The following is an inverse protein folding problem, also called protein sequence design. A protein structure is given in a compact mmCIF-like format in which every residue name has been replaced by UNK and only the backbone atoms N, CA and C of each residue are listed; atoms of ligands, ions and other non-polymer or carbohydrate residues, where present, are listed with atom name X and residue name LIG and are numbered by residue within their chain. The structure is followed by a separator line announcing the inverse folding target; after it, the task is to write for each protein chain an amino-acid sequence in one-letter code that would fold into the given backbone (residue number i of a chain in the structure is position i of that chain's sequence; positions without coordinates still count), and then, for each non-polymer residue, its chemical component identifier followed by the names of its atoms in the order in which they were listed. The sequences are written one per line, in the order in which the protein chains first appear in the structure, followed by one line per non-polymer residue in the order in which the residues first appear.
data_IF_312748355365
#
_entry.id   IF_312748355365
#
_cell.length_a   1.000
_cell.length_b   1.000
_cell.length_c   1.000
_cell.angle_alpha   90.00
_cell.angle_beta   90.00
_cell.angle_gamma   90.00
#
_symmetry.space_group_name_H-M   'P 1'
#
loop_
_entity.id
_entity.type
_entity.pdbx_description
1 polymer ?
#
# COMPACT_ATOMS: atom_id res chain seq x y z
N UNK A 1 44.36 -1.53 -14.49
CA UNK A 1 42.91 -1.31 -14.25
C UNK A 1 42.49 -0.26 -15.59
N UNK A 2 41.42 -0.22 -16.17
CA UNK A 2 40.79 0.73 -17.00
C UNK A 2 40.24 1.30 -16.03
N UNK A 3 40.09 2.96 -15.79
CA UNK A 3 38.94 3.56 -14.78
C UNK A 3 37.58 4.01 -15.54
N UNK A 4 36.79 3.19 -14.86
CA UNK A 4 35.50 2.61 -14.90
C UNK A 4 35.04 2.42 -13.66
N UNK A 5 33.96 2.53 -13.72
CA UNK A 5 33.16 1.90 -12.34
C UNK A 5 32.53 0.82 -12.50
N UNK A 6 32.77 -0.35 -11.85
CA UNK A 6 32.90 -1.39 -11.41
C UNK A 6 31.52 -2.38 -11.48
N UNK A 7 31.51 -2.76 -12.57
CA UNK A 7 29.93 -3.28 -13.02
C UNK A 7 30.26 -4.74 -12.41
N UNK A 8 29.48 -5.32 -11.24
CA UNK A 8 29.34 -6.73 -10.74
C UNK A 8 27.99 -7.33 -11.17
N UNK A 9 28.25 -8.40 -12.11
CA UNK A 9 27.44 -9.16 -12.47
C UNK A 9 27.54 -10.45 -12.31
N UNK A 10 26.79 -11.29 -11.13
CA UNK A 10 25.84 -12.70 -10.51
C UNK A 10 24.16 -12.91 -10.75
N UNK A 11 24.08 -12.90 -12.15
CA UNK A 11 22.58 -13.01 -12.54
C UNK A 11 21.99 -11.66 -12.89
N UNK A 12 20.69 -11.61 -12.82
CA UNK A 12 20.20 -10.57 -12.87
C UNK A 12 19.56 -10.34 -10.87
N UNK A 13 19.81 -8.95 -10.90
CA UNK A 13 20.12 -7.54 -11.60
C UNK A 13 21.54 -7.50 -11.47
N UNK A 14 22.33 -6.62 -12.16
CA UNK A 14 23.31 -5.54 -12.03
C UNK A 14 23.52 -4.90 -11.00
N UNK A 15 24.61 -4.55 -10.32
CA UNK A 15 25.36 -3.97 -9.69
C UNK A 15 26.38 -2.72 -10.02
N UNK A 16 26.11 -1.58 -10.25
CA UNK A 16 27.05 -0.55 -10.60
C UNK A 16 28.04 -0.03 -9.01
N UNK A 17 28.76 -0.19 -8.70
CA UNK A 17 29.81 -0.02 -7.24
C UNK A 17 30.95 0.70 -7.96
N UNK A 18 31.37 1.56 -7.13
CA UNK A 18 32.46 2.21 -7.29
C UNK A 18 33.57 1.43 -6.47
N UNK A 19 33.58 0.87 -4.71
CA UNK A 19 34.74 -0.40 -5.43
C UNK A 19 33.72 -1.34 -4.24
N UNK A 20 34.53 -2.80 -4.78
CA UNK A 20 33.98 -3.87 -4.15
C UNK A 20 35.09 -4.92 -3.80
N UNK A 21 34.99 -5.36 -2.74
CA UNK A 21 35.48 -6.62 -2.36
C UNK A 21 34.98 -7.65 -1.77
N UNK A 22 35.52 -8.91 -3.27
CA UNK A 22 34.86 -10.06 -2.29
C UNK A 22 35.31 -10.99 -1.89
N UNK A 23 35.34 -12.08 -1.39
CA UNK A 23 35.74 -13.12 -0.71
C UNK A 23 35.26 -14.38 -1.28
N UNK A 24 35.56 -15.13 -2.22
CA UNK A 24 35.17 -15.64 -3.24
C UNK A 24 35.17 -17.57 -2.35
N UNK A 25 36.09 -17.54 -1.10
CA UNK A 25 35.34 -18.88 0.09
C UNK A 25 34.55 -18.66 0.64
N UNK A 26 33.97 -17.72 1.67
CA UNK A 26 32.81 -17.21 1.85
C UNK A 26 31.21 -16.59 1.87
N UNK A 27 32.03 -16.27 0.02
CA UNK A 27 30.93 -15.79 -0.61
C UNK A 27 29.92 -14.48 -0.24
N UNK A 28 31.02 -13.41 0.34
CA UNK A 28 30.92 -11.93 0.70
C UNK A 28 31.19 -11.07 0.61
N UNK A 29 30.29 -10.06 0.34
CA UNK A 29 31.39 -8.62 -0.37
C UNK A 29 30.86 -7.78 0.57
N UNK A 30 32.07 -6.79 0.48
CA UNK A 30 31.71 -5.30 1.17
C UNK A 30 32.32 -4.70 -0.14
N UNK A 31 30.53 -3.68 -0.38
CA UNK A 31 30.72 -2.90 -1.54
C UNK A 31 30.13 -1.24 -0.87
N UNK A 32 30.76 -0.15 -1.45
CA UNK A 32 30.86 1.17 -1.42
C UNK A 32 29.96 1.83 -2.56
N UNK A 33 29.19 3.04 -2.19
CA UNK A 33 28.31 3.14 -3.21
C UNK A 33 27.64 2.79 -4.46
N UNK A 34 26.64 1.59 -3.94
CA UNK A 34 26.09 0.49 -4.54
C UNK A 34 25.06 0.80 -5.62
N UNK A 35 24.51 1.21 -6.38
CA UNK A 35 23.54 1.11 -6.92
C UNK A 35 22.62 0.34 -7.83
N UNK A 36 21.95 -0.18 -7.72
CA UNK A 36 21.07 -1.17 -7.90
C UNK A 36 19.44 -1.24 -8.79
N UNK A 37 18.97 -1.49 -9.55
CA UNK A 37 17.55 -1.66 -10.32
C UNK A 37 17.29 -2.93 -9.71
N UNK A 38 15.78 -2.62 -9.18
CA UNK A 38 15.04 -3.71 -8.46
C UNK A 38 13.48 -3.45 -8.72
N UNK A 39 13.09 -3.73 -9.73
CA UNK A 39 12.51 -4.32 -10.35
C UNK A 39 12.08 -2.54 -11.05
N UNK A 40 10.91 -2.22 -10.84
CA UNK A 40 10.62 -0.54 -11.81
C UNK A 40 11.66 0.55 -10.72
N UNK A 41 12.00 0.23 -9.68
CA UNK A 41 12.99 1.11 -8.74
C UNK A 41 14.45 0.58 -8.61
N UNK A 42 15.03 1.83 -8.43
CA UNK A 42 16.33 2.27 -8.01
C UNK A 42 16.73 1.98 -6.24
N UNK A 43 18.09 1.15 -6.18
CA UNK A 43 17.95 1.25 -4.28
C UNK A 43 19.55 1.74 -4.49
N UNK A 44 19.70 2.81 -4.14
CA UNK A 44 21.17 2.88 -3.55
C UNK A 44 21.54 3.04 -1.99
N UNK A 45 23.30 3.25 -2.22
CA UNK A 45 23.81 3.16 -0.40
C UNK A 45 25.16 3.07 -0.73
N UNK A 46 25.43 3.70 0.43
CA UNK A 46 27.19 4.31 0.53
C UNK A 46 27.73 2.88 1.26
N UNK A 47 27.13 1.92 1.85
CA UNK A 47 27.97 1.11 2.46
C UNK A 47 27.21 -0.18 2.57
N UNK A 48 27.47 -0.84 1.70
CA UNK A 48 26.70 -2.29 1.86
C UNK A 48 27.75 -3.49 2.06
N UNK A 49 26.73 -4.99 2.62
CA UNK A 49 27.54 -5.97 2.68
C UNK A 49 26.86 -7.22 2.07
N UNK A 50 27.00 -7.94 1.38
CA UNK A 50 26.52 -8.76 0.51
C UNK A 50 26.72 -10.14 1.39
N UNK A 51 25.57 -10.72 1.76
CA UNK A 51 26.05 -12.10 2.16
C UNK A 51 25.90 -13.40 1.49
N UNK A 52 26.19 -14.72 2.25
CA UNK A 52 26.31 -15.94 1.02
C UNK A 52 25.15 -15.95 0.67
N UNK A 53 24.04 -15.68 1.31
CA UNK A 53 22.08 -15.97 0.69
C UNK A 53 22.26 -14.92 -0.17
N UNK A 54 23.12 -14.02 -1.13
CA UNK A 54 22.56 -12.96 -1.87
C UNK A 54 21.87 -12.18 -1.38
N UNK A 55 21.64 -11.71 -0.34
CA UNK A 55 20.88 -11.02 0.83
C UNK A 55 22.22 -9.48 1.05
N UNK A 56 21.84 -8.13 0.64
CA UNK A 56 22.46 -7.31 1.11
C UNK A 56 21.81 -6.09 2.10
N UNK A 57 22.82 -6.04 2.87
CA UNK A 57 22.64 -5.13 4.06
C UNK A 57 23.25 -3.80 3.75
N UNK A 58 22.39 -2.71 3.75
CA UNK A 58 22.74 -1.13 3.20
C UNK A 58 22.85 -0.80 4.80
N UNK A 59 23.58 0.59 4.38
CA UNK A 59 23.12 2.05 5.82
C UNK A 59 23.21 2.79 4.59
N UNK A 60 22.33 3.86 5.14
CA UNK A 60 22.15 5.11 4.44
C UNK A 60 21.73 4.94 2.81
N UNK A 61 20.65 4.27 2.90
CA UNK A 61 20.48 3.55 1.37
C UNK A 61 19.06 5.16 1.11
N UNK A 62 18.76 4.87 -0.26
CA UNK A 62 17.76 5.04 -1.24
C UNK A 62 17.57 4.72 -2.00
N UNK A 63 15.73 4.88 -1.68
CA UNK A 63 15.17 4.44 -2.90
C UNK A 63 13.75 5.21 -3.65
N UNK A 64 14.28 5.22 -4.84
CA UNK A 64 12.97 5.90 -5.83
C UNK A 64 12.59 5.16 -6.99
N UNK A 65 11.52 5.07 -7.34
CA UNK A 65 11.08 4.94 -8.92
C UNK A 65 11.65 5.86 -10.06
N UNK A 66 12.22 7.57 -9.77
CA UNK A 66 12.46 8.14 -10.67
C UNK A 66 13.66 7.33 -11.74
N UNK A 67 13.52 8.17 -12.86
CA UNK A 67 14.44 7.72 -13.89
C UNK A 67 15.78 8.29 -13.38
N UNK A 68 15.80 9.53 -13.31
CA UNK A 68 17.14 10.49 -12.77
C UNK A 68 17.56 9.43 -11.38
N UNK A 69 18.22 8.05 -11.10
CA UNK A 69 19.12 8.04 -9.73
C UNK A 69 19.91 8.34 -9.29
N UNK A 70 20.87 8.92 -10.24
CA UNK A 70 22.14 10.27 -9.35
C UNK A 70 21.73 11.19 -8.33
N UNK A 71 20.56 11.77 -9.20
CA UNK A 71 19.83 13.07 -8.35
C UNK A 71 18.19 12.99 -8.62
N UNK A 72 17.51 12.19 -8.03
CA UNK A 72 16.23 11.96 -8.30
C UNK A 72 15.49 13.21 -7.14
N UNK A 73 14.41 13.37 -8.01
CA UNK A 73 13.47 14.65 -7.85
C UNK A 73 12.66 14.16 -6.31
N UNK A 74 12.40 12.51 -6.05
CA UNK A 74 11.73 12.06 -4.78
C UNK A 74 12.63 10.72 -4.59
N UNK A 75 12.75 10.47 -3.59
CA UNK A 75 13.65 9.31 -2.50
C UNK A 75 12.87 9.06 -1.02
N UNK A 76 12.94 7.50 -0.48
CA UNK A 76 12.89 7.39 0.71
C UNK A 76 14.35 7.01 1.16
N UNK A 77 14.45 7.96 2.13
CA UNK A 77 15.35 8.21 2.94
C UNK A 77 15.68 6.79 3.81
N UNK A 78 16.05 5.92 3.78
CA UNK A 78 16.26 4.70 4.58
C UNK A 78 17.69 4.81 5.72
N UNK A 79 17.56 4.88 7.09
CA UNK A 79 18.55 4.74 7.95
C UNK A 79 19.53 3.05 7.51
N UNK A 80 18.46 2.28 7.62
CA UNK A 80 19.08 1.06 7.40
C UNK A 80 18.21 -0.14 6.41
N UNK A 81 18.77 -0.97 5.49
CA UNK A 81 18.19 -1.59 4.62
C UNK A 81 18.87 -3.27 4.39
N UNK A 82 17.38 -4.12 4.32
CA UNK A 82 17.96 -5.82 4.02
C UNK A 82 17.20 -5.81 2.31
N UNK A 83 18.52 -5.56 1.18
CA UNK A 83 17.78 -5.67 0.31
C UNK A 83 17.62 -7.91 0.21
N UNK A 84 16.73 -8.27 -0.61
CA UNK A 84 16.67 -9.66 -0.58
C UNK A 84 16.30 -9.83 -2.32
N UNK A 85 17.16 -9.91 -3.21
CA UNK A 85 17.34 -9.65 -4.37
C UNK A 85 15.78 -10.58 -5.33
N UNK A 86 14.93 -9.85 -6.10
CA UNK A 86 13.65 -10.68 -6.63
C UNK A 86 12.73 -10.79 -5.70
N UNK A 87 12.99 -10.25 -4.28
CA UNK A 87 11.57 -10.51 -3.26
C UNK A 87 11.44 -9.40 -3.14
N UNK A 88 11.91 -8.84 -1.99
CA UNK A 88 11.76 -7.64 -1.22
C UNK A 88 12.44 -6.81 -1.03
N UNK A 89 12.66 -5.41 -0.33
CA UNK A 89 13.44 -4.27 0.31
C UNK A 89 13.01 -4.72 1.70
N UNK A 90 13.21 -4.53 2.98
CA UNK A 90 12.81 -4.55 4.55
C UNK A 90 13.54 -2.86 4.55
N UNK A 91 13.37 -2.10 5.27
CA UNK A 91 13.78 -1.11 5.92
C UNK A 91 13.55 -0.96 7.30
N UNK A 92 14.82 -0.43 7.75
CA UNK A 92 14.27 0.26 9.08
C UNK A 92 13.46 1.50 9.45
N UNK A 93 13.54 2.13 9.87
CA UNK A 93 13.40 3.61 9.92
C UNK A 93 13.85 4.50 8.64
N UNK A 94 12.52 5.08 7.81
CA UNK A 94 12.63 5.68 6.93
C UNK A 94 11.30 6.84 6.46
N UNK A 95 12.25 8.11 5.76
CA UNK A 95 11.42 8.93 5.87
C UNK A 95 11.39 9.55 4.08
N UNK A 96 10.61 10.38 3.87
CA UNK A 96 10.46 11.06 2.19
C UNK A 96 10.90 12.11 1.67
N UNK A 97 11.81 12.29 1.24
CA UNK A 97 12.13 13.29 0.82
C UNK A 97 11.91 13.65 -0.41
N UNK A 98 11.62 14.93 -0.99
CA UNK A 98 11.25 15.51 -2.78
C UNK A 98 12.03 16.91 -2.47
N UNK A 99 12.46 17.23 -3.61
CA UNK A 99 13.65 18.07 -3.96
C UNK A 99 14.72 18.38 -2.54
N UNK A 100 15.15 17.28 -2.48
CA UNK A 100 16.43 17.13 -1.09
C UNK A 100 15.49 18.09 0.20
N UNK A 101 13.92 17.76 -0.02
CA UNK A 101 13.64 18.59 1.38
C UNK A 101 12.88 17.42 2.19
N UNK A 102 13.50 17.38 3.12
CA UNK A 102 12.91 16.26 4.19
C UNK A 102 11.42 16.48 4.60
N UNK A 103 10.47 15.27 4.16
CA UNK A 103 8.90 15.74 4.56
C UNK A 103 9.08 15.30 5.70
N UNK A 104 7.91 15.50 6.52
CA UNK A 104 7.14 15.06 8.27
C UNK A 104 6.87 14.10 7.75
N UNK A 105 7.13 13.05 6.82
CA UNK A 105 6.52 11.57 6.57
C UNK A 105 7.57 10.54 7.00
N UNK A 106 7.61 10.12 8.08
CA UNK A 106 8.63 8.87 8.92
C UNK A 106 7.39 8.23 8.91
N UNK A 107 8.52 7.19 8.54
CA UNK A 107 8.01 5.51 9.01
C UNK A 107 8.94 4.62 10.20
N UNK A 108 8.56 4.15 11.17
CA UNK A 108 9.24 3.22 11.72
C UNK A 108 10.11 2.06 11.19
N UNK A 109 9.25 1.48 10.25
CA UNK A 109 10.01 0.39 9.32
C UNK A 109 9.03 0.72 8.19
N UNK A 110 9.71 0.24 6.92
CA UNK A 110 8.60 0.12 5.74
C UNK A 110 9.51 -1.20 4.67
N UNK A 111 8.50 -1.52 4.07
CA UNK A 111 8.36 -2.96 2.97
C UNK A 111 8.12 -2.57 1.39
N UNK A 112 9.24 -2.93 0.47
CA UNK A 112 9.05 -2.70 -0.54
C UNK A 112 9.06 -3.88 -1.36
N UNK A 113 8.23 -4.77 -1.96
CA UNK A 113 8.11 -5.52 -2.58
C UNK A 113 8.61 -5.81 -4.33
N UNK A 114 9.44 -6.49 -4.76
CA UNK A 114 9.66 -6.39 -6.20
C UNK A 114 9.28 -6.99 -6.86
N UNK A 115 8.45 -8.37 -6.59
CA UNK A 115 7.22 -8.82 -8.24
C UNK A 115 6.06 -7.90 -8.41
N UNK A 116 6.46 -8.12 -9.71
CA UNK A 116 5.64 -7.55 -11.15
C UNK A 116 4.92 -8.75 -11.16
N UNK A 117 4.54 -9.78 -10.14
CA UNK A 117 3.21 -10.39 -9.97
C UNK A 117 2.43 -9.86 -8.49
N UNK A 118 0.96 -10.36 -8.76
CA UNK A 118 0.64 -9.89 -7.38
C UNK A 118 1.31 -10.12 -6.09
N UNK A 119 1.23 -8.93 -4.99
CA UNK A 119 1.72 -8.70 -4.15
C UNK A 119 1.12 -7.62 -2.90
N UNK A 120 1.52 -8.32 -1.60
CA UNK A 120 0.74 -7.72 -0.59
C UNK A 120 1.74 -6.63 -0.41
N UNK A 121 1.28 -5.22 0.04
CA UNK A 121 1.57 -3.74 0.22
C UNK A 121 1.04 -2.87 0.63
N UNK A 122 1.90 -1.76 0.93
CA UNK A 122 0.92 -0.77 1.69
C UNK A 122 0.62 0.26 0.50
N UNK A 123 -0.54 0.67 0.90
CA UNK A 123 -1.30 1.88 0.42
C UNK A 123 -0.94 3.16 1.24
N UNK A 124 -0.38 3.97 0.10
CA UNK A 124 0.05 5.23 0.88
C UNK A 124 -1.26 5.95 0.94
N UNK A 125 -1.43 6.89 2.16
CA UNK A 125 -2.64 7.67 2.30
C UNK A 125 -2.69 8.90 1.28
N UNK A 126 -3.51 9.46 1.11
CA UNK A 126 -3.88 10.55 0.01
C UNK A 126 -4.01 11.64 1.55
N UNK A 127 -3.62 13.10 1.46
CA UNK A 127 -4.13 14.28 2.02
C UNK A 127 -5.10 15.09 1.95
N UNK A 128 -6.28 14.93 2.94
CA UNK A 128 -7.23 15.67 2.49
C UNK A 128 -7.45 16.66 3.12
N UNK A 129 -8.33 17.48 2.73
CA UNK A 129 -8.89 18.92 3.82
C UNK A 129 -10.43 18.96 3.39
N UNK A 130 -10.83 19.22 5.18
CA UNK A 130 -11.96 19.14 5.01
C UNK A 130 -12.77 19.95 6.02
N UNK A 131 -13.23 20.96 6.26
CA UNK A 131 -13.77 22.35 6.51
C UNK A 131 -14.41 21.68 7.99
N UNK A 132 -15.13 20.54 8.06
CA UNK A 132 -16.18 20.43 9.33
C UNK A 132 -15.37 18.72 9.98
N UNK A 133 -13.90 18.19 9.42
CA UNK A 133 -13.37 17.14 9.92
C UNK A 133 -11.84 17.61 9.98
N UNK A 134 -11.89 18.87 9.85
CA UNK A 134 -9.78 19.02 9.40
C UNK A 134 -9.29 18.76 8.75
N UNK A 135 -7.95 18.47 8.67
CA UNK A 135 -6.94 18.03 8.09
C UNK A 135 -7.01 16.50 8.32
N UNK A 136 -6.66 15.42 7.00
CA UNK A 136 -6.94 14.21 7.30
C UNK A 136 -5.74 13.47 6.93
N UNK A 137 -5.76 12.28 6.49
CA UNK A 137 -5.21 11.39 5.74
C UNK A 137 -6.01 9.97 5.38
N UNK A 138 -6.38 10.03 4.17
CA UNK A 138 -7.17 8.76 3.98
C UNK A 138 -6.86 7.84 2.64
N UNK A 139 -7.81 6.95 3.37
CA UNK A 139 -7.51 5.54 2.08
C UNK A 139 -6.25 5.18 2.63
N UNK A 140 -5.12 5.66 3.16
CA UNK A 140 -4.06 5.08 3.78
C UNK A 140 -4.43 3.73 4.37
N UNK A 141 -3.39 2.54 4.01
CA UNK A 141 -3.65 0.97 4.49
C UNK A 141 -2.68 -0.27 4.10
N UNK A 142 -3.31 -1.47 4.04
CA UNK A 142 -2.08 -2.32 3.48
C UNK A 142 -3.36 -3.34 2.58
N UNK A 143 -2.57 -3.83 1.65
CA UNK A 143 -3.23 -4.76 1.11
C UNK A 143 -2.85 -6.41 0.86
N UNK A 144 -3.35 -7.19 1.17
CA UNK A 144 -2.83 -8.75 0.85
C UNK A 144 -3.73 -9.11 0.20
N UNK A 145 -2.28 -10.15 -0.54
CA UNK A 145 -2.36 -10.97 -1.35
C UNK A 145 -2.34 -12.50 -1.00
N UNK A 146 -3.62 -12.61 -0.11
CA UNK A 146 -3.68 -13.63 0.00
C UNK A 146 -3.58 -15.38 -0.70
N UNK A 147 -4.09 -15.27 -1.76
CA UNK A 147 -3.92 -16.24 -2.77
C UNK A 147 -4.28 -15.84 -4.14
N UNK A 148 -4.21 -16.81 -4.87
CA UNK A 148 -4.58 -16.58 -6.36
C UNK A 148 -6.35 -16.43 -6.56
N UNK A 149 -6.78 -16.85 -5.51
CA UNK A 149 -8.69 -16.64 -6.27
C UNK A 149 -8.49 -15.65 -4.50
N UNK A 150 -8.26 -15.10 -3.89
CA UNK A 150 -8.76 -14.19 -2.58
C UNK A 150 -7.59 -12.93 -2.61
N UNK A 151 -8.01 -11.76 -2.43
CA UNK A 151 -7.23 -10.75 -1.60
C UNK A 151 -8.39 -9.94 -0.39
N UNK A 152 -6.99 -9.41 0.25
CA UNK A 152 -7.95 -8.06 1.07
C UNK A 152 -7.16 -7.22 1.17
N UNK A 153 -8.42 -6.34 1.31
CA UNK A 153 -7.70 -4.58 0.94
C UNK A 153 -8.39 -3.90 2.56
N UNK A 154 -7.35 -3.74 3.62
CA UNK A 154 -7.66 -2.66 4.99
C UNK A 154 -7.14 -1.32 4.27
N UNK A 155 -8.04 -0.37 4.53
CA UNK A 155 -8.00 0.88 4.23
C UNK A 155 -8.66 1.77 5.51
N UNK A 156 -7.84 2.83 6.14
CA UNK A 156 -8.64 4.19 7.01
C UNK A 156 -8.49 5.22 6.79
N UNK A 157 -9.20 6.26 7.36
CA UNK A 157 -8.97 7.23 7.48
C UNK A 157 -9.26 8.05 8.77
N UNK A 158 -8.17 9.02 8.93
CA UNK A 158 -7.96 9.17 9.97
C UNK A 158 -8.11 11.04 9.95
N UNK A 159 -8.72 12.01 10.73
CA UNK A 159 -8.65 13.36 10.65
C UNK A 159 -8.72 14.03 11.94
N UNK A 160 -8.10 15.46 11.89
CA UNK A 160 -7.49 16.11 13.03
C UNK A 160 -8.63 16.48 14.36
N UNK A 161 -10.14 16.78 13.22
CA UNK A 161 -11.05 16.59 14.89
C UNK A 161 -11.19 15.88 15.06
N UNK A 162 -10.75 14.13 15.13
CA UNK A 162 -10.95 12.76 15.67
C UNK A 162 -12.06 11.87 14.77
N UNK A 163 -12.42 12.66 13.64
CA UNK A 163 -13.48 11.31 12.49
C UNK A 163 -12.33 10.31 12.10
N UNK A 164 -12.75 9.56 12.14
CA UNK A 164 -11.89 8.31 11.67
C UNK A 164 -12.95 7.01 11.00
N UNK A 165 -12.49 6.46 9.83
CA UNK A 165 -13.13 5.18 9.25
C UNK A 165 -11.87 4.39 9.00
N UNK A 166 -12.53 2.89 8.87
CA UNK A 166 -11.81 1.92 9.04
C UNK A 166 -12.67 0.95 7.62
N UNK A 167 -11.85 0.74 6.64
CA UNK A 167 -12.73 -0.18 5.66
C UNK A 167 -11.85 -1.44 4.99
N UNK A 168 -12.74 -3.04 5.55
CA UNK A 168 -12.25 -3.95 4.72
C UNK A 168 -12.86 -4.36 3.22
N UNK A 169 -11.92 -4.52 2.07
CA UNK A 169 -12.51 -5.01 0.96
C UNK A 169 -11.85 -6.31 0.50
N UNK A 170 -12.42 -7.20 0.28
CA UNK A 170 -12.09 -8.25 -0.26
C UNK A 170 -13.06 -8.67 -1.56
N UNK A 171 -11.84 -9.02 -2.32
CA UNK A 171 -12.71 -9.69 -3.71
C UNK A 171 -11.87 -11.03 -3.93
N UNK A 172 -12.99 -12.18 -3.98
CA UNK A 172 -12.80 -13.74 -4.73
C UNK A 172 -13.05 -13.61 -5.55
N UNK A 173 -12.20 -14.85 -6.52
CA UNK A 173 -12.57 -15.28 -7.82
C UNK A 173 -11.94 -17.00 -8.28
N UNK A 174 -13.17 -17.60 -8.31
CA UNK A 174 -12.51 -18.84 -8.99
C UNK A 174 -13.02 -19.45 -9.83
N UNK A 175 -12.30 -19.27 -10.97
CA UNK A 175 -12.21 -20.12 -12.53
C UNK A 175 -13.50 -20.53 -12.61
N UNK A 176 -14.71 -20.62 -13.70
CA UNK A 176 -15.66 -21.33 -13.53
C UNK A 176 -16.09 -21.95 -12.37
N UNK A 177 -16.58 -21.09 -11.44
CA UNK A 177 -16.89 -21.40 -10.20
C UNK A 177 -17.88 -20.10 -9.46
N UNK A 178 -17.13 -19.45 -8.91
CA UNK A 178 -18.03 -18.07 -8.95
C UNK A 178 -17.06 -17.14 -8.13
N UNK A 179 -17.93 -15.79 -8.33
CA UNK A 179 -16.66 -14.27 -7.86
C UNK A 179 -17.94 -13.60 -7.05
N UNK A 180 -17.00 -12.80 -6.06
CA UNK A 180 -17.52 -12.24 -5.19
C UNK A 180 -16.56 -10.91 -4.68
N UNK A 181 -17.59 -9.83 -4.18
CA UNK A 181 -17.10 -8.99 -3.15
C UNK A 181 -17.37 -8.96 -1.97
N UNK A 182 -16.78 -8.60 -0.58
CA UNK A 182 -17.18 -8.37 0.49
C UNK A 182 -16.60 -7.13 1.31
N UNK A 183 -17.33 -6.09 1.00
CA UNK A 183 -16.71 -4.95 1.65
C UNK A 183 -17.59 -4.71 2.83
N UNK A 184 -16.67 -4.32 3.86
CA UNK A 184 -17.26 -3.72 5.58
C UNK A 184 -16.60 -2.47 5.65
N UNK A 185 -17.34 -1.28 5.94
CA UNK A 185 -17.18 -0.05 6.80
C UNK A 185 -17.50 0.39 8.01
N UNK A 186 -16.67 0.45 8.98
CA UNK A 186 -17.08 1.38 10.05
C UNK A 186 -16.62 3.12 10.42
N UNK A 187 -17.44 4.11 10.37
CA UNK A 187 -16.75 4.94 10.75
C UNK A 187 -17.59 5.54 11.80
N UNK A 188 -16.42 6.62 12.15
CA UNK A 188 -17.29 7.89 12.91
C UNK A 188 -16.87 9.13 12.77
N UNK A 189 -18.40 9.91 12.70
CA UNK A 189 -17.86 11.44 12.31
C UNK A 189 -18.26 12.10 13.57
N UNK A 190 -16.99 12.80 13.66
CA UNK A 190 -17.39 13.72 14.66
C UNK A 190 -17.22 15.37 13.89
N UNK A 191 -18.36 16.25 13.91
CA UNK A 191 -18.36 17.41 13.43
C UNK A 191 -18.68 18.35 14.12
N UNK A 192 -18.18 19.82 14.14
CA UNK A 192 -18.44 20.68 14.71
C UNK A 192 -17.13 20.96 16.05
N UNK A 193 -16.71 21.59 16.57
CA UNK A 193 -16.00 22.04 17.72
C UNK A 193 -15.82 21.31 19.19
N UNK A 194 -15.83 20.33 20.00
CA UNK A 194 -15.83 19.98 21.24
C UNK A 194 -16.54 20.57 22.57
N UNK A 195 -17.57 20.54 22.50
CA UNK A 195 -18.27 21.84 23.96
C UNK A 195 -18.80 23.23 23.11
N UNK A 196 -19.20 23.09 21.95
CA UNK A 196 -20.12 23.73 21.09
C UNK A 196 -21.37 22.99 20.85
N UNK A 197 -22.22 23.83 20.70
CA UNK A 197 -23.54 23.64 20.01
C UNK A 197 -24.08 22.37 19.32
N UNK A 198 -23.22 22.46 18.58
CA UNK A 198 -22.93 22.75 16.91
C UNK A 198 -22.32 20.88 17.09
N UNK A 199 -21.35 20.90 17.87
CA UNK A 199 -20.65 19.16 17.82
C UNK A 199 -21.85 18.06 17.63
N UNK A 200 -21.61 16.82 17.08
CA UNK A 200 -22.43 16.00 16.59
C UNK A 200 -21.41 14.84 16.57
N UNK A 201 -21.78 13.63 16.70
CA UNK A 201 -21.31 12.48 16.89
C UNK A 201 -21.85 11.15 16.31
N UNK A 202 -21.55 10.82 14.88
CA UNK A 202 -22.37 9.78 14.27
C UNK A 202 -20.95 8.71 13.65
N UNK A 203 -21.90 7.12 14.59
CA UNK A 203 -21.26 6.38 14.36
C UNK A 203 -22.56 5.25 13.14
N UNK A 204 -21.55 5.13 12.33
CA UNK A 204 -22.13 4.56 10.81
C UNK A 204 -21.11 3.25 10.74
N UNK A 205 -21.58 2.09 9.95
CA UNK A 205 -21.71 1.05 9.47
C UNK A 205 -22.04 0.81 8.23
N UNK A 206 -21.50 -0.09 7.28
CA UNK A 206 -22.09 -0.76 5.91
C UNK A 206 -21.41 -1.90 5.66
N UNK A 207 -22.24 -2.84 5.29
CA UNK A 207 -21.49 -4.21 5.02
C UNK A 207 -22.30 -4.45 3.24
N UNK A 208 -21.31 -4.81 2.07
CA UNK A 208 -22.26 -5.10 0.90
C UNK A 208 -21.12 -5.86 0.84
N UNK A 209 -22.17 -7.04 0.24
CA UNK A 209 -21.72 -8.30 -0.30
C UNK A 209 -22.46 -8.82 -1.69
N UNK A 210 -21.70 -8.89 -2.38
CA UNK A 210 -22.17 -9.38 -3.87
C UNK A 210 -21.47 -10.68 -4.23
N UNK A 211 -22.36 -11.68 -4.75
CA UNK A 211 -21.69 -13.23 -4.80
C UNK A 211 -22.50 -13.64 -5.74
N UNK A 212 -22.11 -14.09 -7.20
CA UNK A 212 -22.08 -14.97 -8.25
C UNK A 212 -21.71 -15.93 -8.57
N UNK A 213 -22.24 -17.09 -8.78
CA UNK A 213 -21.79 -18.12 -9.22
C UNK A 213 -21.70 -18.61 -10.72
N UNK A 214 -20.28 -18.85 -11.63
CA UNK A 214 -20.38 -19.29 -12.80
C UNK A 214 -21.71 -20.46 -13.22
N UNK A 215 -21.84 -19.80 -14.84
CA UNK A 215 -23.01 -20.76 -14.99
C UNK A 215 -22.18 -22.29 -15.08
N UNK A 216 -20.75 -22.08 -15.49
CA UNK A 216 -20.41 -23.71 -15.97
C UNK A 216 -19.77 -24.51 -14.37
N UNK A 217 -20.31 -23.81 -13.25
CA UNK A 217 -19.95 -24.70 -12.21
C UNK A 217 -21.23 -26.04 -11.57
N UNK A 218 -22.26 -25.36 -12.24
CA UNK A 218 -23.26 -26.05 -12.65
C UNK A 218 -24.48 -25.70 -13.39
N UNK A 219 -24.76 -27.16 -13.83
CA UNK A 219 -25.43 -26.85 -15.32
C UNK A 219 -26.74 -26.42 -14.81
N UNK A 220 -27.77 -26.71 -13.93
CA UNK A 220 -28.91 -27.07 -13.28
C UNK A 220 -29.39 -26.26 -11.77
N UNK A 221 -28.13 -25.32 -11.64
CA UNK A 221 -28.15 -24.01 -10.23
C UNK A 221 -27.89 -23.11 -10.66
N UNK A 222 -28.19 -21.86 -9.83
CA UNK A 222 -27.42 -20.41 -10.38
C UNK A 222 -27.97 -20.23 -9.16
N UNK A 223 -26.67 -19.64 -8.35
CA UNK A 223 -26.71 -18.65 -7.37
C UNK A 223 -26.01 -17.43 -7.44
N UNK A 224 -26.89 -16.25 -6.96
CA UNK A 224 -26.69 -15.09 -7.11
C UNK A 224 -26.81 -14.08 -5.45
N UNK A 225 -26.21 -13.40 -4.95
CA UNK A 225 -26.88 -12.38 -3.95
C UNK A 225 -26.06 -11.43 -3.92
N UNK A 226 -26.81 -9.78 -3.07
CA UNK A 226 -26.66 -9.06 -3.48
C UNK A 226 -27.17 -8.31 -2.28
N UNK A 227 -26.57 -8.22 -1.25
CA UNK A 227 -26.69 -7.65 0.01
C UNK A 227 -26.21 -5.99 0.20
N UNK A 228 -26.85 -5.69 0.31
CA UNK A 228 -26.47 -4.02 1.24
C UNK A 228 -27.26 -3.49 2.51
N UNK A 229 -26.05 -3.41 3.36
CA UNK A 229 -26.66 -3.06 4.43
C UNK A 229 -25.92 -2.03 5.58
N UNK A 230 -26.49 -1.23 5.82
CA UNK A 230 -25.65 -0.15 6.49
C UNK A 230 -26.79 0.75 7.15
N UNK A 231 -26.34 1.71 8.25
CA UNK A 231 -27.14 2.82 8.94
C UNK A 231 -27.59 3.74 7.96
N UNK A 232 -28.43 4.49 8.53
CA UNK A 232 -29.68 5.34 7.80
C UNK A 232 -28.60 6.79 7.10
N UNK A 233 -27.63 6.94 7.97
CA UNK A 233 -26.76 8.20 7.96
C UNK A 233 -25.27 7.98 7.30
N UNK A 234 -25.20 6.52 7.21
CA UNK A 234 -23.83 6.03 6.70
C UNK A 234 -23.66 7.23 5.11
N UNK A 235 -23.96 7.22 4.05
CA UNK A 235 -24.02 7.56 2.58
C UNK A 235 -23.93 9.27 3.64
N UNK A 236 -24.90 9.79 4.07
CA UNK A 236 -24.54 11.46 4.36
C UNK A 236 -23.54 11.90 5.53
N UNK A 237 -23.05 10.69 5.99
CA UNK A 237 -21.75 10.94 6.77
C UNK A 237 -20.49 10.58 5.54
N UNK A 238 -20.30 10.19 5.07
CA UNK A 238 -19.64 8.96 3.98
C UNK A 238 -18.71 10.52 3.56
N UNK A 239 -17.64 10.23 3.80
CA UNK A 239 -16.41 11.77 3.30
C UNK A 239 -16.43 11.60 1.56
N UNK A 240 -16.19 10.46 0.96
CA UNK A 240 -16.45 10.20 -0.61
C UNK A 240 -17.91 10.54 -1.28
N UNK A 241 -18.78 11.20 -0.67
CA UNK A 241 -19.91 11.09 -0.76
C UNK A 241 -20.39 12.62 -0.61
N UNK A 242 -19.61 13.69 -0.05
CA UNK A 242 -19.75 14.95 0.07
C UNK A 242 -19.99 15.98 -0.87
N UNK A 243 -19.77 15.67 -2.42
CA UNK A 243 -19.62 16.14 -3.93
C UNK A 243 -21.17 15.38 -4.64
N UNK A 244 -21.90 14.10 -4.09
CA UNK A 244 -22.12 13.83 -4.43
C UNK A 244 -23.58 14.06 -4.40
N UNK A 245 -24.74 14.32 -4.14
CA UNK A 245 -25.97 15.11 -3.93
C UNK A 245 -27.23 13.99 -4.15
N UNK A 246 -26.92 12.96 -4.87
CA UNK A 246 -27.80 12.10 -4.93
C UNK A 246 -27.97 10.67 -4.16
N UNK A 247 -26.34 11.26 -3.80
CA UNK A 247 -25.88 9.80 -2.76
C UNK A 247 -26.22 9.94 -1.50
N UNK A 248 -25.95 11.55 -1.47
CA UNK A 248 -26.25 12.39 0.04
C UNK A 248 -27.50 12.05 0.75
N UNK A 249 -28.82 12.15 -0.44
CA UNK A 249 -30.26 11.85 -0.16
C UNK A 249 -30.82 10.48 -0.35
N UNK A 250 -29.97 9.59 -0.96
CA UNK A 250 -30.78 8.24 -1.28
C UNK A 250 -30.71 7.88 -0.21
N UNK A 251 -31.39 7.35 0.70
CA UNK A 251 -31.87 5.72 2.11
C UNK A 251 -32.34 4.66 1.39
N UNK A 252 -32.71 4.62 -0.06
CA UNK A 252 -33.12 3.26 -0.48
C UNK A 252 -31.84 2.22 -0.43
N UNK A 253 -32.43 1.16 0.30
CA UNK A 253 -31.48 0.27 -0.33
C UNK A 253 -32.01 -1.36 -0.64
N UNK A 254 -31.52 -1.85 -1.55
CA UNK A 254 -32.12 -3.00 -2.08
C UNK A 254 -30.97 -4.53 -1.51
N UNK A 255 -31.75 -5.49 -1.04
CA UNK A 255 -30.76 -6.58 -1.24
C UNK A 255 -31.65 -8.15 -1.82
N UNK A 256 -31.36 -8.67 -2.55
CA UNK A 256 -31.67 -9.53 -2.98
C UNK A 256 -31.09 -11.06 -3.56
N UNK A 257 -31.70 -12.05 -3.28
CA UNK A 257 -30.99 -13.08 -2.92
C UNK A 257 -31.42 -14.25 -3.94
N UNK A 258 -31.24 -14.67 -4.96
CA UNK A 258 -31.67 -16.23 -5.73
C UNK A 258 -30.90 -16.98 -6.11
N UNK A 259 -31.59 -18.52 -6.41
CA UNK A 259 -30.95 -19.48 -6.09
C UNK A 259 -31.95 -20.11 -7.13
#
# INVERSE_FOLDING_TARGET
VEKGKPVFKEGDPSYDTETIRYNFKTKKAGITDIVTQQGEGYVTGSKAKKGANDEIFMEHGRYTTCDHHDHPHFYMQLTRAKVRPKKNVVTGPAYLVVEDVPLPLAVPFFFFPFSSSYSSGFIMPTYMDDSSRGFGLAEGGYYFAMSDIMDLKITGDIFTKGSWRLSGLTNYNKRYKYSGTLQADYQVTKTGDKGMPDYTVAKDFKVVWNHRQDAKASPNTTFSASVNFSTSSYERSNINNLYNSQLLTQNTKTSSISY
#
